data_IF_818628833348
#
_entry.id   IF_818628833348
#
_cell.length_a   1.000
_cell.length_b   1.000
_cell.length_c   1.000
_cell.angle_alpha   90.00
_cell.angle_beta   90.00
_cell.angle_gamma   90.00
#
_symmetry.space_group_name_H-M   'P 1'
#
loop_
_entity.id
_entity.type
_entity.pdbx_description
1 polymer ?
#
# COMPACT_ATOMS: atom_id res chain seq x y z
N UNK A 1 27.09 -30.79 55.49
CA UNK A 1 25.67 -29.77 55.42
C UNK A 1 25.32 -28.83 53.86
N UNK A 2 25.95 -30.04 52.89
CA UNK A 2 25.64 -29.27 51.90
C UNK A 2 24.67 -29.18 50.71
N UNK A 3 23.59 -30.88 50.16
CA UNK A 3 22.73 -30.76 49.52
C UNK A 3 21.25 -30.01 49.81
N UNK A 4 20.77 -30.28 51.33
CA UNK A 4 19.88 -28.90 51.56
C UNK A 4 19.66 -27.41 50.88
N UNK A 5 20.67 -26.85 51.52
CA UNK A 5 21.11 -25.64 50.61
C UNK A 5 21.43 -25.39 49.31
N UNK A 6 21.45 -26.48 47.84
CA UNK A 6 21.63 -26.67 46.87
C UNK A 6 20.28 -26.93 46.41
N UNK A 7 19.34 -27.90 47.19
CA UNK A 7 18.14 -27.73 46.72
C UNK A 7 17.20 -26.28 46.61
N UNK A 8 17.52 -25.43 47.92
CA UNK A 8 16.55 -24.54 48.04
C UNK A 8 17.22 -23.58 46.93
N UNK A 9 18.48 -23.09 46.68
CA UNK A 9 18.83 -22.26 45.87
C UNK A 9 18.42 -23.15 44.28
N UNK A 10 18.57 -24.46 43.63
CA UNK A 10 17.31 -24.57 42.67
C UNK A 10 15.92 -23.98 42.84
N UNK A 11 15.32 -24.08 43.49
CA UNK A 11 14.05 -24.37 44.02
C UNK A 11 13.58 -22.76 43.73
N UNK A 12 13.95 -21.64 44.43
CA UNK A 12 14.31 -20.62 44.32
C UNK A 12 14.52 -20.00 43.05
N UNK A 13 15.66 -20.46 41.87
CA UNK A 13 15.64 -20.36 40.48
C UNK A 13 14.53 -20.18 39.74
N UNK A 14 14.05 -22.05 40.14
CA UNK A 14 12.46 -22.05 38.90
C UNK A 14 11.55 -21.05 39.36
N UNK A 15 11.03 -20.36 41.10
CA UNK A 15 10.46 -19.49 40.84
C UNK A 15 10.68 -18.65 39.94
N UNK A 16 11.84 -17.95 40.55
CA UNK A 16 12.40 -16.19 39.54
C UNK A 16 11.53 -16.48 38.27
N UNK A 17 12.23 -17.74 37.59
CA UNK A 17 11.66 -18.25 36.32
C UNK A 17 10.30 -18.06 35.84
N UNK A 18 9.91 -18.50 36.55
CA UNK A 18 8.02 -19.01 36.39
C UNK A 18 6.96 -17.65 37.19
N UNK A 19 7.76 -16.61 37.57
CA UNK A 19 6.88 -15.65 37.41
C UNK A 19 7.13 -14.48 35.87
N UNK A 20 8.28 -14.70 35.39
CA UNK A 20 8.06 -13.93 34.17
C UNK A 20 6.98 -14.23 33.21
N UNK A 21 5.82 -15.24 33.24
CA UNK A 21 4.63 -15.24 32.52
C UNK A 21 3.43 -13.91 32.48
N UNK A 22 3.87 -12.86 31.66
CA UNK A 22 3.11 -11.90 32.21
C UNK A 22 1.22 -12.12 32.25
N UNK A 23 0.44 -11.91 33.17
CA UNK A 23 -0.72 -11.84 33.43
C UNK A 23 -1.05 -10.91 32.30
N UNK A 24 -2.47 -11.44 31.75
CA UNK A 24 -3.38 -10.61 30.74
C UNK A 24 -4.35 -9.88 31.54
N UNK A 25 -4.33 -8.67 31.66
CA UNK A 25 -5.21 -7.76 32.21
C UNK A 25 -6.54 -8.10 30.90
N UNK A 26 -7.50 -8.58 30.99
CA UNK A 26 -8.69 -8.42 30.31
C UNK A 26 -9.74 -7.46 30.75
N UNK A 27 -9.67 -6.00 30.59
CA UNK A 27 -10.27 -5.28 30.84
C UNK A 27 -11.91 -5.49 30.05
N UNK A 28 -12.65 -5.51 29.52
CA UNK A 28 -13.79 -5.35 28.80
C UNK A 28 -14.83 -4.08 29.44
N UNK A 29 -15.05 -3.42 28.47
CA UNK A 29 -16.10 -1.79 28.48
C UNK A 29 -14.87 -0.65 28.41
N UNK A 30 -14.72 -0.66 26.93
CA UNK A 30 -15.03 0.91 26.47
C UNK A 30 -15.69 0.78 25.55
N UNK A 31 -16.75 1.76 25.37
CA UNK A 31 -17.40 1.99 24.45
C UNK A 31 -16.68 2.84 23.49
N UNK A 32 -17.38 2.35 22.18
CA UNK A 32 -16.28 3.12 20.60
C UNK A 32 -16.45 4.15 20.72
N UNK A 33 -16.12 5.47 21.50
CA UNK A 33 -15.78 6.76 20.59
C UNK A 33 -14.22 6.97 20.52
N UNK A 34 -13.70 7.36 19.50
CA UNK A 34 -12.48 7.87 19.55
C UNK A 34 -11.17 7.09 18.59
N UNK A 35 -11.03 6.33 17.64
CA UNK A 35 -9.86 5.90 17.13
C UNK A 35 -8.55 6.71 17.31
N UNK A 36 -8.38 6.27 18.13
CA UNK A 36 -6.49 6.37 18.74
C UNK A 36 -5.75 5.16 17.79
N UNK A 37 -4.80 6.21 17.07
CA UNK A 37 -3.56 6.70 17.18
C UNK A 37 -2.99 5.76 16.60
N UNK A 38 -3.22 4.52 15.97
CA UNK A 38 -2.13 3.75 15.71
C UNK A 38 -2.45 3.07 13.61
N UNK A 39 -2.24 3.96 12.96
CA UNK A 39 -1.58 3.57 11.50
C UNK A 39 -1.21 2.58 11.60
N UNK A 40 -1.91 1.44 11.45
CA UNK A 40 -1.14 0.18 10.90
C UNK A 40 -0.68 0.32 9.34
N UNK A 41 0.58 -0.06 9.10
CA UNK A 41 1.36 0.15 8.09
C UNK A 41 0.53 -1.17 7.67
N UNK A 42 -0.50 -0.37 6.69
CA UNK A 42 -1.31 -1.40 6.35
C UNK A 42 -0.15 -1.87 4.87
N UNK A 43 0.54 -3.10 5.11
CA UNK A 43 0.83 -3.10 3.45
C UNK A 43 0.06 -3.41 2.00
N UNK A 44 -0.22 -2.18 1.61
CA UNK A 44 -0.49 -1.76 0.38
C UNK A 44 0.14 -2.95 -0.51
N UNK A 45 -0.33 -3.00 -1.92
CA UNK A 45 0.12 -3.98 -3.06
C UNK A 45 0.75 -2.73 -3.37
N UNK A 46 1.68 -3.17 -4.30
CA UNK A 46 2.36 -2.42 -5.17
C UNK A 46 1.54 -2.00 -6.49
N UNK A 47 1.29 -0.63 -6.79
CA UNK A 47 0.44 -0.23 -8.19
C UNK A 47 1.39 -0.83 -9.32
N UNK A 48 0.56 -1.19 -10.41
CA UNK A 48 0.58 -1.79 -11.79
C UNK A 48 0.79 -0.36 -12.90
N UNK A 49 0.30 0.28 -12.24
CA UNK A 49 0.44 1.60 -13.28
C UNK A 49 1.86 2.09 -13.63
N UNK A 50 2.40 2.44 -14.52
CA UNK A 50 3.44 3.22 -15.14
C UNK A 50 3.45 4.47 -14.88
N UNK A 51 3.38 5.27 -13.78
CA UNK A 51 3.27 6.87 -13.43
C UNK A 51 4.19 7.17 -14.10
N UNK A 52 5.37 6.53 -13.97
CA UNK A 52 6.75 7.90 -14.03
C UNK A 52 6.72 8.04 -15.49
N UNK A 53 5.92 7.22 -16.86
CA UNK A 53 6.38 7.36 -18.26
C UNK A 53 4.77 8.46 -18.25
N UNK A 54 3.68 9.42 -17.29
CA UNK A 54 2.68 9.50 -17.67
C UNK A 54 3.24 11.40 -18.51
N UNK A 55 2.01 11.53 -19.16
CA UNK A 55 2.31 13.62 -19.72
C UNK A 55 2.54 14.53 -18.67
N UNK A 56 3.16 14.59 -17.56
CA UNK A 56 2.91 15.35 -16.43
C UNK A 56 3.02 16.96 -17.17
N UNK A 57 3.24 17.17 -18.43
CA UNK A 57 3.03 19.00 -18.96
C UNK A 57 1.45 19.08 -19.21
N UNK A 58 0.58 18.00 -18.65
CA UNK A 58 -0.94 18.38 -18.69
C UNK A 58 -1.30 19.16 -17.82
N UNK A 59 -0.85 18.83 -16.68
CA UNK A 59 -0.78 19.54 -15.42
C UNK A 59 0.26 20.63 -15.08
N UNK A 60 1.41 20.29 -15.26
CA UNK A 60 2.91 21.04 -15.55
C UNK A 60 2.64 22.58 -16.13
N UNK A 61 2.00 22.74 -17.37
CA UNK A 61 1.60 23.64 -17.95
C UNK A 61 0.87 24.82 -17.70
N UNK A 62 0.23 24.39 -16.80
CA UNK A 62 -1.31 25.52 -16.82
C UNK A 62 -1.60 25.72 -14.71
N UNK A 63 -1.04 24.60 -14.03
CA UNK A 63 -1.00 24.55 -12.35
C UNK A 63 0.69 25.10 -11.93
N UNK A 64 1.04 26.48 -11.82
CA UNK A 64 2.21 26.95 -11.84
C UNK A 64 1.91 27.86 -10.05
N UNK A 65 3.02 27.88 -9.48
CA UNK A 65 3.05 28.80 -8.16
C UNK A 65 3.57 30.39 -9.03
N UNK A 66 3.71 30.94 -7.79
CA UNK A 66 3.20 30.49 -6.34
C UNK A 66 1.89 30.47 -6.07
N UNK A 67 0.84 31.63 -6.94
CA UNK A 67 -0.70 31.35 -7.14
C UNK A 67 -1.18 30.34 -7.52
N UNK A 68 -1.36 29.33 -6.98
CA UNK A 68 -2.24 27.90 -7.19
C UNK A 68 -3.37 28.42 -7.03
N UNK A 69 -4.70 28.27 -8.09
CA UNK A 69 -5.81 28.92 -8.13
C UNK A 69 -6.98 27.38 -8.89
N UNK A 70 -7.76 27.00 -8.05
CA UNK A 70 -8.73 25.83 -8.34
C UNK A 70 -8.71 25.52 -9.76
N UNK A 71 -9.35 26.91 -10.66
CA UNK A 71 -9.26 27.27 -12.18
C UNK A 71 -8.30 26.65 -12.70
N UNK A 72 -7.27 26.76 -12.40
CA UNK A 72 -6.29 26.45 -12.93
C UNK A 72 -5.34 25.10 -13.03
N UNK A 73 -5.55 24.67 -12.01
CA UNK A 73 -4.48 23.48 -11.50
C UNK A 73 -5.85 22.24 -10.75
N UNK A 74 -7.40 22.43 -11.14
CA UNK A 74 -8.00 21.22 -10.61
C UNK A 74 -8.44 20.33 -12.34
N UNK A 75 -9.17 21.37 -13.62
CA UNK A 75 -9.21 20.80 -14.56
C UNK A 75 -8.10 20.15 -15.32
N UNK A 76 -7.09 20.08 -15.22
CA UNK A 76 -5.68 19.82 -15.33
C UNK A 76 -5.09 18.31 -14.82
N UNK A 77 -5.37 18.53 -13.66
CA UNK A 77 -5.22 17.44 -12.47
C UNK A 77 -6.47 16.02 -12.32
N UNK A 78 -7.49 17.00 -13.03
CA UNK A 78 -8.40 15.54 -13.42
C UNK A 78 -8.72 15.31 -15.02
N UNK A 79 -7.88 15.69 -15.86
CA UNK A 79 -7.26 15.14 -17.12
C UNK A 79 -6.08 14.01 -16.92
N UNK A 80 -4.99 14.02 -15.85
CA UNK A 80 -4.34 13.36 -15.75
C UNK A 80 -4.90 12.20 -14.61
N UNK A 81 -5.52 12.48 -13.86
CA UNK A 81 -5.95 11.40 -12.82
C UNK A 81 -7.17 10.43 -13.08
N UNK A 82 -8.46 10.82 -14.08
CA UNK A 82 -9.45 10.28 -14.49
C UNK A 82 -9.63 8.80 -15.14
N UNK A 83 -8.11 8.98 -16.55
CA UNK A 83 -8.28 7.87 -16.95
C UNK A 83 -7.72 6.71 -15.78
N UNK A 84 -7.13 7.09 -14.79
CA UNK A 84 -6.30 6.55 -13.95
C UNK A 84 -7.31 5.98 -12.48
N UNK A 85 -8.16 6.76 -12.33
CA UNK A 85 -9.34 7.10 -11.35
C UNK A 85 -9.55 5.52 -10.44
N UNK A 86 -9.75 4.86 -11.23
CA UNK A 86 -9.98 3.46 -10.07
C UNK A 86 -8.93 2.73 -9.72
N UNK A 87 -7.94 2.50 -10.16
CA UNK A 87 -6.13 2.55 -9.75
C UNK A 87 -5.82 3.50 -8.36
N UNK A 88 -6.26 4.70 -8.97
CA UNK A 88 -5.75 5.57 -7.65
C UNK A 88 -6.54 5.48 -6.68
N UNK A 89 -8.03 4.95 -6.91
CA UNK A 89 -9.20 5.20 -5.60
C UNK A 89 -9.10 3.43 -5.04
N UNK A 90 -8.19 2.35 -5.77
CA UNK A 90 -8.23 1.41 -5.03
C UNK A 90 -7.21 1.46 -3.46
N UNK A 91 -8.06 1.67 -2.37
CA UNK A 91 -7.40 1.26 -1.12
C UNK A 91 -6.35 -0.02 -0.68
N UNK A 92 -6.68 -0.94 -1.74
CA UNK A 92 -5.60 -1.68 -0.98
C UNK A 92 -4.48 -1.55 -2.00
N UNK A 93 -4.17 -0.65 -3.13
CA UNK A 93 -2.83 -0.69 -3.13
C UNK A 93 -1.75 0.72 -3.12
N UNK A 94 -0.72 1.07 -2.82
CA UNK A 94 -0.31 2.13 -3.48
C UNK A 94 -0.48 3.33 -4.30
N UNK A 95 -1.36 2.95 -5.17
CA UNK A 95 -1.23 3.63 -6.28
C UNK A 95 -1.61 5.06 -5.95
N UNK A 96 -2.51 5.29 -5.13
CA UNK A 96 -2.64 7.30 -5.06
C UNK A 96 -1.50 7.69 -4.56
N UNK A 97 -0.84 7.25 -3.80
CA UNK A 97 0.55 7.36 -3.13
C UNK A 97 1.54 7.61 -3.68
N UNK A 98 1.75 6.81 -4.83
CA UNK A 98 2.71 6.99 -6.43
C UNK A 98 2.01 8.04 -7.23
N UNK A 99 1.06 8.32 -7.49
CA UNK A 99 0.23 9.18 -8.64
C UNK A 99 0.67 10.21 -7.97
N UNK A 100 0.28 10.99 -6.85
CA UNK A 100 1.10 12.11 -6.33
C UNK A 100 2.55 12.41 -5.78
N UNK A 101 2.52 11.35 -5.37
CA UNK A 101 4.52 11.22 -5.60
C UNK A 101 5.25 11.82 -6.64
N UNK A 102 4.50 11.32 -8.00
CA UNK A 102 5.38 11.72 -9.22
C UNK A 102 4.53 13.20 -9.68
N UNK A 103 2.90 13.32 -9.36
CA UNK A 103 2.54 15.08 -9.47
C UNK A 103 3.17 15.83 -8.91
N UNK A 104 3.61 15.41 -7.75
CA UNK A 104 4.42 16.45 -6.62
C UNK A 104 5.66 16.78 -7.33
N UNK A 105 6.74 15.44 -7.42
CA UNK A 105 7.55 15.63 -7.96
C UNK A 105 8.15 16.21 -9.58
N UNK A 106 7.10 15.96 -10.16
CA UNK A 106 7.36 16.52 -11.70
C UNK A 106 7.15 18.25 -12.04
N UNK A 107 5.93 18.44 -10.94
CA UNK A 107 5.48 19.46 -10.94
C UNK A 107 6.30 20.72 -9.79
N UNK A 108 6.94 19.90 -8.70
CA UNK A 108 7.35 20.87 -7.94
C UNK A 108 6.17 21.41 -6.77
N UNK A 109 4.82 20.45 -6.31
CA UNK A 109 3.89 21.33 -5.83
C UNK A 109 3.92 20.41 -4.02
N UNK A 110 3.85 21.62 -3.54
CA UNK A 110 3.76 21.21 -1.89
C UNK A 110 2.97 20.11 -1.75
N UNK A 111 3.19 19.18 -1.10
CA UNK A 111 1.87 18.01 -0.34
C UNK A 111 0.71 18.56 0.15
N UNK A 112 -0.12 18.03 -0.19
CA UNK A 112 -1.73 18.24 0.13
C UNK A 112 -1.88 19.59 -0.42
N UNK A 113 -1.52 20.09 -1.38
CA UNK A 113 -1.54 21.07 -2.71
C UNK A 113 -3.54 20.76 -2.91
N UNK A 114 -3.23 19.84 -3.94
CA UNK A 114 -4.74 19.30 -3.96
C UNK A 114 -5.68 18.68 -3.34
N UNK A 115 -5.27 18.50 -2.55
CA UNK A 115 -6.12 18.08 -1.17
C UNK A 115 -7.09 19.14 -1.08
N UNK A 116 -6.01 20.34 -0.76
CA UNK A 116 -6.55 21.22 -0.05
C UNK A 116 -7.50 22.48 -1.45
N UNK A 117 -7.26 21.85 -2.69
CA UNK A 117 -7.44 23.49 -3.56
C UNK A 117 -8.73 22.73 -4.26
N UNK A 118 -8.61 20.99 -4.62
CA UNK A 118 -9.89 20.46 -5.84
C UNK A 118 -10.56 20.06 -4.74
N UNK A 119 -11.56 20.41 -4.47
CA UNK A 119 -12.85 19.97 -3.47
C UNK A 119 -14.04 20.04 -4.51
N UNK A 120 -14.86 19.31 -4.92
CA UNK A 120 -16.20 19.28 -5.60
C UNK A 120 -17.57 18.71 -5.06
N UNK A 121 -17.15 18.09 -4.26
CA UNK A 121 -18.29 17.57 -3.03
C UNK A 121 -18.15 16.85 -2.22
N UNK A 122 -19.35 15.23 -1.97
CA UNK A 122 -18.55 14.82 -0.94
C UNK A 122 -17.93 13.27 -1.12
N UNK A 123 -17.98 12.81 -2.78
CA UNK A 123 -17.69 11.86 -3.59
C UNK A 123 -16.24 12.35 -3.86
N UNK A 124 -15.48 12.85 -3.63
CA UNK A 124 -14.46 13.75 -4.26
C UNK A 124 -14.05 14.45 -5.52
N UNK A 125 -13.38 14.55 -6.29
CA UNK A 125 -13.12 14.98 -7.46
C UNK A 125 -14.19 14.17 -8.64
N UNK A 126 -15.11 14.57 -9.29
CA UNK A 126 -16.34 13.87 -10.10
C UNK A 126 -15.52 13.72 -11.52
N UNK A 127 -15.18 13.20 -12.49
CA UNK A 127 -14.58 12.43 -13.71
C UNK A 127 -15.75 12.15 -14.68
N UNK A 128 -16.73 12.60 -14.87
CA UNK A 128 -17.77 12.51 -15.52
C UNK A 128 -17.46 13.29 -16.99
N UNK A 129 -17.29 14.84 -16.35
CA UNK A 129 -16.92 15.68 -17.36
C UNK A 129 -15.76 15.41 -18.33
N UNK A 130 -15.16 14.68 -17.63
CA UNK A 130 -13.56 14.12 -18.60
C UNK A 130 -13.73 13.37 -20.03
N UNK A 131 -13.12 14.02 -21.09
CA UNK A 131 -13.09 13.57 -22.01
C UNK A 131 -12.24 12.25 -21.99
N UNK A 132 -12.60 11.02 -22.06
CA UNK A 132 -11.72 9.49 -21.43
C UNK A 132 -10.50 9.80 -22.80
N UNK A 133 -9.35 9.65 -22.96
CA UNK A 133 -8.74 8.80 -24.03
C UNK A 133 -9.25 7.37 -24.34
N UNK A 134 -9.34 7.03 -25.93
CA UNK A 134 -9.85 5.99 -26.45
C UNK A 134 -9.15 4.90 -25.81
N UNK A 135 -9.48 3.89 -25.01
CA UNK A 135 -8.94 2.88 -24.67
C UNK A 135 -7.65 2.39 -25.21
N UNK A 136 -6.84 1.97 -24.82
CA UNK A 136 -5.16 1.45 -25.31
C UNK A 136 -5.89 0.52 -26.05
N UNK A 137 -6.06 -0.01 -27.47
CA UNK A 137 -5.67 -1.09 -28.45
C UNK A 137 -4.81 -2.38 -27.62
N UNK A 138 -5.72 -3.02 -26.99
CA UNK A 138 -5.06 -4.62 -26.55
C UNK A 138 -4.97 -5.19 -28.04
N UNK A 139 -3.36 -5.22 -28.68
CA UNK A 139 -2.97 -6.23 -29.38
C UNK A 139 -3.05 -7.41 -29.00
N UNK A 140 -4.10 -8.28 -28.90
CA UNK A 140 -3.71 -9.61 -28.17
C UNK A 140 -2.57 -10.30 -28.77
N UNK A 141 -1.61 -10.03 -28.84
CA UNK A 141 -0.55 -10.35 -29.01
C UNK A 141 -0.84 -12.13 -27.91
N UNK A 142 -0.93 -13.11 -28.30
CA UNK A 142 -0.67 -14.13 -28.45
C UNK A 142 0.56 -14.54 -27.80
N UNK A 143 0.69 -15.01 -26.52
CA UNK A 143 2.14 -14.97 -25.72
C UNK A 143 2.33 -16.52 -25.68
N UNK A 144 3.14 -16.84 -26.48
CA UNK A 144 3.84 -18.78 -26.87
C UNK A 144 3.38 -19.02 -25.06
N UNK A 145 2.84 -20.45 -25.03
CA UNK A 145 2.38 -21.03 -23.63
C UNK A 145 3.86 -21.62 -23.91
N UNK A 146 4.92 -20.70 -22.75
CA UNK A 146 6.07 -21.28 -22.19
C UNK A 146 5.95 -21.90 -21.00
N UNK A 147 5.69 -23.69 -21.61
CA UNK A 147 5.85 -24.99 -20.24
C UNK A 147 7.24 -24.65 -20.19
N UNK A 148 7.49 -24.15 -18.98
CA UNK A 148 8.67 -24.31 -18.13
C UNK A 148 8.43 -25.33 -17.02
N UNK A 149 8.73 -26.42 -17.44
CA UNK A 149 8.97 -27.74 -16.84
C UNK A 149 9.94 -27.56 -15.75
N UNK A 150 9.38 -27.45 -14.29
CA UNK A 150 9.75 -27.13 -12.61
C UNK A 150 10.69 -28.48 -12.64
N UNK A 151 11.88 -28.30 -12.36
CA UNK A 151 12.36 -29.70 -12.08
C UNK A 151 12.25 -30.03 -10.96
N UNK A 152 11.20 -29.41 -9.93
CA UNK A 152 11.39 -29.53 -8.76
C UNK A 152 10.57 -31.07 -8.50
N UNK A 153 9.98 -31.53 -9.73
CA UNK A 153 8.78 -32.78 -9.80
C UNK A 153 10.04 -33.86 -10.18
N UNK A 154 10.88 -34.02 -10.42
CA UNK A 154 11.85 -34.77 -10.97
C UNK A 154 12.34 -35.46 -9.19
N UNK A 155 12.26 -34.28 -8.55
CA UNK A 155 13.36 -34.45 -7.46
C UNK A 155 12.31 -35.32 -6.33
N UNK A 156 10.96 -35.39 -6.17
CA UNK A 156 10.32 -36.14 -5.11
C UNK A 156 9.84 -37.71 -5.80
N UNK A 157 10.50 -38.03 -6.84
CA UNK A 157 10.18 -38.75 -7.45
C UNK A 157 11.39 -39.89 -7.39
N UNK A 158 13.03 -39.32 -7.26
CA UNK A 158 13.95 -39.78 -7.06
C UNK A 158 14.25 -40.24 -5.98
N UNK A 159 13.41 -39.33 -4.75
CA UNK A 159 13.64 -39.45 -3.21
C UNK A 159 13.32 -40.96 -2.86
N UNK A 160 11.73 -41.13 -3.86
CA UNK A 160 10.92 -42.15 -3.49
C UNK A 160 11.10 -43.70 -3.80
N UNK A 161 12.08 -43.43 -5.35
CA UNK A 161 12.56 -44.93 -5.41
C UNK A 161 13.87 -45.21 -4.90
N UNK A 162 14.59 -44.42 -3.93
CA UNK A 162 15.72 -44.67 -3.02
C UNK A 162 15.39 -45.31 -1.99
N UNK A 163 14.14 -45.36 -1.28
CA UNK A 163 13.92 -46.17 -0.09
C UNK A 163 12.71 -47.49 -0.38
N UNK A 164 13.30 -47.60 -1.53
CA UNK A 164 12.83 -49.29 -1.71
C UNK A 164 14.09 -49.85 -2.32
#
# INVERSE_FOLDING_TARGET
MGSKRSLLHLFLFFLVVGFASSSYISNEVIEPHGSLGRSLLQQKSSCSVDFENMNYTVITSQCKGPNYSPERCCPPLKQLLCPVKDQVNDLKSNCADTFFSYVNLYGKYPPGLFSALCKEGEEGLDCDDVPLPPPPVHQVGASPLSLRAQPMLLFFLGLLLLHI
#
